data_IF_014774106482
#
_entry.id   IF_014774106482
#
_cell.length_a   1.000
_cell.length_b   1.000
_cell.length_c   1.000
_cell.angle_alpha   90.00
_cell.angle_beta   90.00
_cell.angle_gamma   90.00
#
_symmetry.space_group_name_H-M   'P 1'
#
loop_
_entity.id
_entity.type
_entity.pdbx_description
1 polymer ?
#
# COMPACT_ATOMS: atom_id res chain seq x y z
N UNK A 1 -9.39 -8.23 0.10
CA UNK A 1 -8.90 -9.04 1.72
C UNK A 1 -9.61 -9.97 1.95
N UNK A 2 -8.86 -11.19 2.89
CA UNK A 2 -9.89 -12.20 2.98
C UNK A 2 -9.59 -12.53 4.14
N UNK A 3 -10.95 -13.14 5.24
CA UNK A 3 -11.15 -13.73 6.25
C UNK A 3 -11.63 -15.28 6.38
N UNK A 4 -10.51 -15.81 7.46
CA UNK A 4 -10.82 -16.87 7.47
C UNK A 4 -11.38 -17.83 8.78
N UNK A 5 -12.99 -17.89 8.56
CA UNK A 5 -13.63 -18.63 9.70
C UNK A 5 -13.46 -19.77 10.34
N UNK A 6 -13.02 -20.19 11.63
CA UNK A 6 -12.36 -20.99 12.54
C UNK A 6 -11.45 -21.92 11.74
N UNK A 7 -10.26 -20.72 11.78
CA UNK A 7 -9.28 -21.38 11.19
C UNK A 7 -8.22 -22.04 11.45
N UNK A 8 -8.12 -22.62 12.71
CA UNK A 8 -8.11 -24.23 13.10
C UNK A 8 -8.14 -24.98 12.60
N UNK A 9 -10.01 -24.95 12.06
CA UNK A 9 -9.97 -26.18 10.94
C UNK A 9 -9.61 -25.88 9.87
N UNK A 10 -9.22 -25.20 9.31
CA UNK A 10 -8.66 -24.85 7.56
C UNK A 10 -6.91 -25.18 7.85
N UNK A 11 -6.38 -25.55 8.65
CA UNK A 11 -4.65 -26.26 8.34
C UNK A 11 -4.73 -27.37 8.42
N UNK A 12 -3.64 -28.42 7.98
CA UNK A 12 -3.19 -29.63 8.18
C UNK A 12 -2.51 -29.58 9.32
N UNK A 13 -2.02 -30.66 9.86
CA UNK A 13 -0.83 -30.94 11.32
C UNK A 13 0.46 -30.62 10.79
N UNK A 14 0.97 -30.39 9.43
CA UNK A 14 1.69 -29.73 8.89
C UNK A 14 1.78 -27.95 8.68
N UNK A 15 0.76 -27.63 9.14
CA UNK A 15 0.53 -25.49 9.20
C UNK A 15 0.67 -25.46 7.57
N UNK A 16 -0.67 -26.59 6.21
CA UNK A 16 -0.74 -26.05 5.54
C UNK A 16 -2.41 -25.64 5.06
N UNK A 17 -3.04 -24.92 4.46
CA UNK A 17 -3.92 -24.82 4.36
C UNK A 17 -4.28 -25.57 3.07
N UNK A 18 -5.54 -26.01 3.66
CA UNK A 18 -6.45 -27.38 3.15
C UNK A 18 -7.14 -26.60 1.81
N UNK A 19 -7.06 -27.61 0.49
CA UNK A 19 -8.08 -26.61 -0.26
C UNK A 19 -9.63 -26.16 0.10
N UNK A 20 -9.90 -24.91 0.33
CA UNK A 20 -11.01 -24.37 0.50
C UNK A 20 -11.33 -23.31 0.00
N UNK A 21 -12.89 -22.97 0.02
CA UNK A 21 -13.36 -21.65 -0.91
C UNK A 21 -12.57 -20.32 0.25
N UNK A 22 -12.11 -20.76 1.64
CA UNK A 22 -11.06 -19.61 1.85
C UNK A 22 -9.57 -19.65 1.25
N UNK A 23 -8.85 -20.94 1.05
CA UNK A 23 -7.84 -20.91 0.06
C UNK A 23 -7.96 -19.97 -1.18
N UNK A 24 -8.88 -20.53 -1.79
CA UNK A 24 -9.47 -19.80 -3.15
C UNK A 24 -9.84 -18.43 -3.23
N UNK A 25 -10.11 -17.26 -1.79
CA UNK A 25 -10.09 -16.30 -1.64
C UNK A 25 -8.85 -15.59 -1.13
N UNK A 26 -7.60 -16.69 -0.64
CA UNK A 26 -6.61 -16.15 0.08
C UNK A 26 -5.55 -15.82 -1.49
N UNK A 27 -6.08 -16.19 -2.35
CA UNK A 27 -5.08 -16.51 -3.88
C UNK A 27 -5.79 -15.23 -4.79
N UNK A 28 -7.08 -15.08 -4.95
CA UNK A 28 -7.70 -13.69 -5.40
C UNK A 28 -7.11 -12.38 -4.62
N UNK A 29 -6.86 -12.71 -3.66
CA UNK A 29 -6.17 -11.10 -2.69
C UNK A 29 -4.63 -11.20 -3.20
N UNK A 30 -4.09 -11.94 -3.31
CA UNK A 30 -2.58 -12.72 -3.56
C UNK A 30 -2.28 -11.63 -5.38
N UNK A 31 -3.43 -12.33 -5.83
CA UNK A 31 -3.27 -11.89 -7.60
C UNK A 31 -3.65 -10.23 -7.18
N UNK A 32 -4.94 -9.89 -6.74
CA UNK A 32 -5.32 -8.57 -6.72
C UNK A 32 -3.88 -7.53 -6.35
N UNK A 33 -3.40 -8.00 -5.28
CA UNK A 33 -2.14 -7.38 -4.27
C UNK A 33 -0.93 -7.24 -5.33
N UNK A 34 -0.52 -8.14 -6.27
CA UNK A 34 0.11 -8.22 -7.35
C UNK A 34 -0.26 -7.46 -8.51
N UNK A 35 -1.04 -7.15 -9.10
CA UNK A 35 -1.81 -6.24 -10.08
C UNK A 35 -2.07 -4.98 -9.46
N UNK A 36 -2.60 -4.88 -8.20
CA UNK A 36 -2.32 -3.14 -7.86
C UNK A 36 -0.44 -2.57 -8.04
N UNK A 37 0.44 -3.60 -7.36
CA UNK A 37 1.66 -3.11 -6.50
C UNK A 37 2.27 -2.85 -8.29
N UNK A 38 1.77 -3.85 -9.02
CA UNK A 38 2.70 -3.72 -11.03
C UNK A 38 2.10 -2.56 -11.06
N UNK A 39 0.51 -1.54 -10.94
CA UNK A 39 -0.13 -0.91 -11.32
C UNK A 39 0.69 0.61 -10.88
N UNK A 40 0.89 0.54 -9.30
CA UNK A 40 0.83 1.75 -8.77
C UNK A 40 2.49 1.96 -8.00
N UNK A 41 3.49 1.11 -8.48
CA UNK A 41 4.57 0.88 -8.23
C UNK A 41 5.43 2.13 -8.74
N UNK A 42 5.12 1.96 -10.42
CA UNK A 42 5.69 3.24 -11.18
C UNK A 42 5.44 4.91 -11.36
N UNK A 43 4.04 5.21 -11.14
CA UNK A 43 3.45 6.02 -10.59
C UNK A 43 3.52 6.67 -8.69
N UNK A 44 4.00 5.65 -8.42
CA UNK A 44 3.72 6.25 -6.72
C UNK A 44 4.27 7.53 -6.79
N UNK A 45 5.08 8.45 -7.23
CA UNK A 45 6.30 9.57 -7.00
C UNK A 45 5.06 10.64 -7.30
N UNK A 46 4.08 10.61 -8.27
CA UNK A 46 3.18 11.32 -8.82
C UNK A 46 1.65 11.18 -8.24
N UNK A 47 1.68 9.94 -7.49
CA UNK A 47 0.88 9.81 -6.41
C UNK A 47 0.79 10.50 -4.93
N UNK A 48 1.76 10.42 -5.02
CA UNK A 48 2.19 10.85 -3.35
C UNK A 48 2.65 12.49 -3.94
N UNK A 49 2.41 13.02 -4.71
CA UNK A 49 2.96 14.73 -5.18
C UNK A 49 1.44 15.80 -4.65
N UNK A 50 1.60 15.71 -3.45
CA UNK A 50 0.63 16.41 -2.63
C UNK A 50 0.76 17.99 -2.84
N UNK A 51 -0.54 18.69 -2.98
CA UNK A 51 -0.51 19.90 -2.67
C UNK A 51 -0.16 20.98 -1.87
N UNK A 52 -0.55 20.51 -0.48
CA UNK A 52 -0.26 20.93 0.62
C UNK A 52 1.38 20.91 0.89
N UNK A 53 2.33 19.61 0.63
CA UNK A 53 3.59 19.84 1.46
C UNK A 53 4.39 20.85 -0.32
N UNK A 54 3.65 21.14 -1.59
CA UNK A 54 4.36 21.64 -2.31
C UNK A 54 4.01 23.12 -1.66
N UNK A 55 2.78 23.93 -1.49
CA UNK A 55 3.09 24.82 -1.14
C UNK A 55 3.65 25.56 0.55
N UNK A 56 3.38 24.08 1.64
CA UNK A 56 4.56 24.15 2.34
C UNK A 56 6.27 24.90 2.16
N UNK A 57 6.88 23.83 0.94
CA UNK A 57 7.97 23.67 0.15
C UNK A 57 8.08 25.58 -0.31
N UNK A 58 7.37 25.96 -1.06
CA UNK A 58 6.89 27.58 -1.62
C UNK A 58 7.33 28.58 -0.16
N UNK A 59 6.54 28.80 0.73
CA UNK A 59 6.79 29.06 2.16
C UNK A 59 8.33 28.91 2.42
N UNK A 60 8.44 28.04 2.67
CA UNK A 60 9.66 27.50 3.42
C UNK A 60 10.98 27.87 2.73
N UNK A 61 10.92 27.93 1.27
CA UNK A 61 12.00 28.57 0.36
C UNK A 61 11.68 30.36 0.31
N UNK A 62 10.86 31.28 0.47
CA UNK A 62 10.30 32.60 0.74
C UNK A 62 10.96 32.87 1.74
N UNK A 63 10.34 32.24 2.64
CA UNK A 63 11.57 32.64 4.25
C UNK A 63 13.02 32.35 4.18
N UNK A 64 13.57 31.42 3.38
CA UNK A 64 15.06 31.25 3.31
C UNK A 64 15.55 32.52 2.71
N UNK A 65 14.95 33.08 1.28
CA UNK A 65 15.68 33.35 0.59
C UNK A 65 15.41 35.44 1.24
N UNK A 66 13.92 35.81 1.66
CA UNK A 66 13.79 37.06 2.85
C UNK A 66 15.16 36.54 4.02
N UNK A 67 15.25 36.05 4.32
CA UNK A 67 16.24 35.94 5.64
C UNK A 67 17.92 36.19 5.00
N UNK A 68 18.11 35.81 3.67
CA UNK A 68 19.26 36.42 2.88
C UNK A 68 19.59 37.80 2.74
N UNK A 69 18.47 38.66 3.11
CA UNK A 69 17.93 39.82 1.84
C UNK A 69 18.44 40.69 3.55
N UNK A 70 19.07 40.43 4.44
CA UNK A 70 19.78 41.30 5.77
C UNK A 70 21.04 41.01 5.93
#
# INVERSE_FOLDING_TARGET
QSSVAKAFMEFDEAGRMRPSAYYDRVVDVMEELVKFTLLTRDIGPYLVDRYSERKESAEALLRRVNQADI
#
